data_IF_883169979186
#
_entry.id   IF_883169979186
#
_cell.length_a   1.000
_cell.length_b   1.000
_cell.length_c   1.000
_cell.angle_alpha   90.00
_cell.angle_beta   90.00
_cell.angle_gamma   90.00
#
_symmetry.space_group_name_H-M   'P 1'
#
loop_
_entity.id
_entity.type
_entity.pdbx_description
1 polymer ?
#
# COMPACT_ATOMS: atom_id res chain seq x y z
N UNK A 1 -1.30 -18.13 -25.00
CA UNK A 1 -0.94 -16.91 -24.64
C UNK A 1 -1.68 -16.26 -23.85
N UNK A 2 -1.01 -16.01 -22.64
CA UNK A 2 -1.89 -15.75 -21.37
C UNK A 2 -1.09 -13.86 -21.41
N UNK A 3 -1.90 -13.18 -21.64
CA UNK A 3 -2.01 -11.70 -21.29
C UNK A 3 -1.45 -11.70 -19.71
N UNK A 4 -0.24 -11.53 -19.51
CA UNK A 4 0.04 -10.92 -18.23
C UNK A 4 -0.74 -9.38 -18.05
N UNK A 5 -1.48 -9.88 -17.10
CA UNK A 5 -2.48 -8.62 -16.67
C UNK A 5 -2.43 -8.33 -15.16
N UNK A 6 -1.10 -7.84 -15.04
CA UNK A 6 -0.49 -6.93 -14.53
C UNK A 6 -1.24 -5.43 -15.03
N UNK A 7 -2.24 -4.60 -14.20
CA UNK A 7 -2.57 -3.67 -15.06
C UNK A 7 -1.24 -2.50 -14.47
N UNK A 8 -0.80 -2.06 -16.10
CA UNK A 8 0.44 -1.09 -16.74
C UNK A 8 -0.37 0.11 -15.21
N UNK A 9 0.36 0.14 -14.27
CA UNK A 9 0.17 1.56 -13.11
C UNK A 9 0.29 2.80 -14.48
N UNK A 10 -0.95 3.27 -15.15
CA UNK A 10 -0.92 4.36 -15.86
C UNK A 10 -0.71 5.65 -14.77
N UNK A 11 0.80 6.04 -15.34
CA UNK A 11 1.00 7.86 -14.42
C UNK A 11 0.22 8.23 -14.25
N UNK A 12 -0.67 8.29 -13.37
CA UNK A 12 -1.46 9.48 -12.68
C UNK A 12 -0.81 9.72 -11.70
N UNK A 13 -0.32 10.91 -11.00
CA UNK A 13 0.47 11.26 -9.80
C UNK A 13 -0.35 10.93 -8.60
N UNK A 14 -0.92 9.74 -8.42
CA UNK A 14 -1.50 9.55 -7.48
C UNK A 14 -0.62 8.44 -7.00
N UNK A 15 0.17 7.77 -8.16
CA UNK A 15 1.71 6.84 -7.66
C UNK A 15 2.46 6.77 -7.19
N UNK A 16 2.73 8.51 -7.47
CA UNK A 16 4.41 8.64 -6.13
C UNK A 16 3.89 8.87 -4.45
N UNK A 17 2.45 9.82 -4.25
CA UNK A 17 2.49 9.75 -2.36
C UNK A 17 1.87 7.84 -2.35
N UNK A 18 1.17 7.09 -3.03
CA UNK A 18 1.06 5.90 -2.86
C UNK A 18 2.65 5.19 -2.86
N UNK A 19 3.41 5.33 -3.29
CA UNK A 19 4.91 4.72 -3.20
C UNK A 19 5.56 5.02 -2.47
N UNK A 20 5.46 6.70 -1.49
CA UNK A 20 6.08 7.07 -0.52
C UNK A 20 5.70 6.69 0.53
N UNK A 21 4.40 5.98 0.83
CA UNK A 21 3.84 5.87 1.83
C UNK A 21 4.09 4.22 2.24
N UNK A 22 3.91 3.45 1.10
CA UNK A 22 4.38 2.12 0.92
C UNK A 22 5.98 2.14 1.49
N UNK A 23 6.60 2.81 0.44
CA UNK A 23 8.23 2.48 0.77
C UNK A 23 8.47 2.92 2.21
N UNK A 24 7.75 4.05 2.80
CA UNK A 24 7.82 4.27 3.99
C UNK A 24 7.27 3.36 5.15
N UNK A 25 6.60 2.80 5.03
CA UNK A 25 6.23 1.66 5.64
C UNK A 25 6.75 0.59 5.72
N UNK A 26 7.09 -0.09 4.63
CA UNK A 26 8.30 -0.75 4.56
C UNK A 26 9.65 -1.04 5.15
N UNK A 27 10.18 0.59 5.26
CA UNK A 27 11.61 0.66 5.42
C UNK A 27 11.41 0.77 7.03
N UNK A 28 10.18 1.04 8.12
CA UNK A 28 10.12 1.61 8.89
C UNK A 28 9.99 0.20 9.68
N UNK A 29 9.47 -0.66 8.80
CA UNK A 29 8.34 -1.98 9.37
C UNK A 29 6.67 -1.52 9.83
N UNK A 30 6.63 -0.72 10.52
CA UNK A 30 5.18 0.30 10.58
C UNK A 30 5.79 2.23 10.41
N UNK A 31 3.90 2.02 10.01
CA UNK A 31 4.37 3.98 9.92
C UNK A 31 2.93 4.15 11.08
N UNK A 32 3.26 5.29 11.90
CA UNK A 32 1.73 5.90 12.42
C UNK A 32 0.22 6.25 11.35
N UNK A 33 -0.63 6.18 11.46
CA UNK A 33 -1.47 7.12 10.69
C UNK A 33 -1.43 8.12 10.78
N UNK A 34 -0.94 9.01 11.61
CA UNK A 34 -0.96 10.58 11.28
C UNK A 34 -0.10 10.29 10.57
N UNK A 35 1.13 10.30 10.65
CA UNK A 35 2.43 10.52 10.17
C UNK A 35 2.49 9.57 8.28
N UNK A 36 1.36 8.91 7.96
CA UNK A 36 0.93 8.35 6.84
C UNK A 36 0.46 9.11 6.55
N UNK A 37 -1.02 10.24 7.22
CA UNK A 37 -1.33 11.22 6.52
C UNK A 37 -0.53 12.24 6.29
N UNK A 38 0.06 12.52 7.17
CA UNK A 38 0.76 14.04 6.85
C UNK A 38 1.75 13.71 5.12
N UNK A 39 2.61 12.31 4.86
CA UNK A 39 3.22 12.00 4.11
C UNK A 39 1.97 12.44 2.58
N UNK A 40 0.66 12.38 2.78
CA UNK A 40 -0.40 12.36 1.81
C UNK A 40 -0.21 13.83 1.44
N UNK A 41 0.38 14.50 2.03
CA UNK A 41 0.36 15.91 1.79
C UNK A 41 -0.80 16.73 0.98
N UNK A 42 -2.29 15.92 1.36
CA UNK A 42 -3.15 16.30 0.86
C UNK A 42 -4.35 16.20 2.09
N UNK A 43 -5.13 17.05 1.99
CA UNK A 43 -6.91 17.03 2.61
C UNK A 43 -7.01 15.94 3.41
N UNK A 44 -7.30 15.75 4.37
CA UNK A 44 -7.38 14.64 5.30
C UNK A 44 -8.10 13.57 5.12
N UNK A 45 -9.36 14.12 4.57
CA UNK A 45 -10.41 13.18 3.75
C UNK A 45 -9.87 12.23 2.41
N UNK A 46 -9.31 12.83 1.42
CA UNK A 46 -8.55 12.31 0.84
C UNK A 46 -7.82 11.12 1.05
N UNK A 47 -6.70 11.64 1.84
CA UNK A 47 -5.33 11.42 2.70
C UNK A 47 -6.08 9.71 3.39
N UNK A 48 -7.30 9.64 4.18
CA UNK A 48 -7.90 8.51 4.39
C UNK A 48 -8.47 7.91 3.82
N UNK A 49 -9.30 8.35 2.71
CA UNK A 49 -9.83 7.62 1.78
C UNK A 49 -9.30 6.73 1.29
N UNK A 50 -7.09 7.45 0.77
CA UNK A 50 -6.43 6.75 0.08
C UNK A 50 -5.54 5.52 0.93
N UNK A 51 -5.96 5.78 2.21
CA UNK A 51 -5.12 4.86 3.21
C UNK A 51 -6.07 3.67 3.62
N UNK A 52 -7.53 3.68 3.22
CA UNK A 52 -8.52 2.93 3.30
C UNK A 52 -8.89 2.04 1.95
N UNK A 53 -8.02 2.42 0.92
CA UNK A 53 -8.06 1.92 -0.36
C UNK A 53 -7.12 0.89 -0.42
N UNK A 54 -5.53 1.74 0.14
CA UNK A 54 -4.62 0.66 0.10
C UNK A 54 -4.28 -0.62 1.01
N UNK A 55 -5.49 -0.36 2.50
CA UNK A 55 -5.75 -1.48 3.31
C UNK A 55 -6.45 -2.44 2.65
N UNK A 56 -7.26 -2.25 1.48
CA UNK A 56 -8.63 -2.74 1.25
C UNK A 56 -8.34 -3.69 -0.39
N UNK A 57 -6.81 -3.62 -0.95
CA UNK A 57 -6.09 -3.77 -1.61
C UNK A 57 -5.00 -4.82 -1.30
N UNK A 58 -4.73 -4.77 0.38
CA UNK A 58 -3.99 -5.48 0.89
C UNK A 58 -2.69 -5.21 0.57
N UNK A 59 -2.31 -3.48 0.46
CA UNK A 59 -0.85 -3.18 0.41
C UNK A 59 -0.51 -2.84 2.04
N UNK A 60 -1.72 -2.62 2.77
CA UNK A 60 -1.27 -2.48 3.89
C UNK A 60 -2.34 -2.87 5.22
N UNK A 61 -2.02 -3.27 6.32
CA UNK A 61 -2.56 -3.78 7.13
C UNK A 61 -2.67 -2.95 8.77
N UNK A 62 -3.85 -3.17 9.70
CA UNK A 62 -3.82 -2.48 10.70
C UNK A 62 -3.22 -3.68 11.62
N UNK A 63 -2.26 -2.99 12.91
CA UNK A 63 -2.11 -3.42 13.82
C UNK A 63 -2.50 -3.61 14.50
N UNK A 64 -2.73 -4.24 15.57
CA UNK A 64 -3.75 -4.48 17.13
C UNK A 64 -3.57 -3.01 18.05
N UNK A 65 -2.79 -2.65 18.10
CA UNK A 65 -2.72 -1.09 18.55
C UNK A 65 -3.33 -0.04 17.17
N UNK A 66 -4.47 -0.08 16.75
CA UNK A 66 -5.51 0.42 16.04
C UNK A 66 -4.83 1.83 15.01
N UNK A 67 -3.53 2.40 15.20
CA UNK A 67 -3.09 3.52 14.90
C UNK A 67 -2.08 2.81 13.95
N UNK A 68 -1.14 2.08 13.94
CA UNK A 68 -0.20 1.70 13.35
C UNK A 68 -0.48 0.88 11.89
N UNK A 69 0.49 1.72 10.67
CA UNK A 69 -0.19 0.32 9.66
C UNK A 69 1.12 -0.23 9.05
N UNK A 70 0.98 -1.31 8.45
CA UNK A 70 2.34 -2.19 7.86
C UNK A 70 2.29 -2.20 6.43
N UNK A 71 3.30 -2.65 5.89
CA UNK A 71 3.25 -2.94 4.22
C UNK A 71 3.16 -4.00 4.37
N UNK A 72 2.62 -4.67 3.35
CA UNK A 72 1.88 -6.49 3.28
C UNK A 72 2.15 -6.68 1.79
N UNK A 73 2.17 -7.77 1.29
CA UNK A 73 2.39 -8.73 0.00
C UNK A 73 0.63 -8.39 -0.04
N UNK A 74 0.40 -8.42 -1.03
CA UNK A 74 -0.89 -8.75 -1.23
C UNK A 74 -1.12 -10.16 -2.18
N UNK A 75 -2.40 -11.29 -1.47
CA UNK A 75 -2.43 -12.67 -2.13
C UNK A 75 -2.05 -12.56 -3.01
N UNK A 76 -2.70 -11.97 -4.36
CA UNK A 76 -2.76 -11.88 -5.58
C UNK A 76 -1.02 -12.18 -6.63
N UNK A 77 -0.42 -11.29 -5.35
CA UNK A 77 1.10 -11.13 -6.04
C UNK A 77 2.33 -12.36 -5.44
N UNK A 78 1.43 -12.84 -4.27
CA UNK A 78 2.02 -13.79 -3.87
C UNK A 78 2.56 -15.19 -4.87
N UNK A 79 2.10 -15.66 -5.81
CA UNK A 79 2.25 -16.38 -6.25
C UNK A 79 3.94 -15.82 -7.16
N UNK A 80 4.10 -14.63 -7.78
CA UNK A 80 5.42 -14.23 -8.32
C UNK A 80 5.97 -14.10 -7.07
N UNK A 81 6.42 -13.60 -6.10
CA UNK A 81 7.08 -13.52 -4.84
C UNK A 81 7.20 -15.13 -4.47
N UNK A 82 6.36 -16.09 -4.06
CA UNK A 82 7.06 -17.40 -3.72
C UNK A 82 6.37 -18.27 -4.58
N UNK A 83 6.82 -18.75 -5.97
CA UNK A 83 6.41 -19.68 -6.65
C UNK A 83 6.43 -20.90 -6.32
N UNK A 84 7.30 -21.00 -5.27
CA UNK A 84 7.00 -22.32 -4.81
C UNK A 84 6.40 -23.31 -3.65
N UNK A 85 5.62 -21.86 -3.48
CA UNK A 85 4.51 -22.29 -2.39
C UNK A 85 3.00 -22.36 -2.58
N UNK A 86 2.63 -22.27 -3.92
CA UNK A 86 1.61 -22.77 -4.84
C UNK A 86 1.98 -24.32 -5.24
#
# INVERSE_FOLDING_TARGET
MSRSSYPKCEADYSCTVTATILFTAFQQGKIESAHALELCAMPEASGRRLLSQLKSEGLLSETRSKSALRWEIPEHAEPWYFPQLI
#
